data_IF_882513284181
#
_entry.id   IF_882513284181
#
_cell.length_a   1.000
_cell.length_b   1.000
_cell.length_c   1.000
_cell.angle_alpha   90.00
_cell.angle_beta   90.00
_cell.angle_gamma   90.00
#
_symmetry.space_group_name_H-M   'P 1'
#
loop_
_entity.id
_entity.type
_entity.pdbx_description
1 polymer ?
#
# COMPACT_ATOMS: atom_id res chain seq x y z
N UNK A 1 12.97 -7.00 11.05
CA UNK A 1 11.19 -7.66 11.79
C UNK A 1 11.47 -8.40 12.65
N UNK A 2 12.25 -10.21 12.92
CA UNK A 2 12.40 -10.74 14.19
C UNK A 2 12.56 -9.64 15.55
N UNK A 3 13.93 -9.14 15.34
CA UNK A 3 13.98 -7.73 16.07
C UNK A 3 13.48 -7.40 17.09
N UNK A 4 12.24 -7.07 16.46
CA UNK A 4 11.14 -6.34 16.96
C UNK A 4 10.28 -7.08 17.68
N UNK A 5 9.86 -8.17 17.42
CA UNK A 5 9.24 -9.10 18.07
C UNK A 5 10.10 -10.01 18.85
N UNK A 6 11.13 -10.30 19.11
CA UNK A 6 12.01 -10.68 20.42
C UNK A 6 12.59 -9.65 21.75
N UNK A 7 11.76 -8.01 20.85
CA UNK A 7 11.98 -7.14 21.94
C UNK A 7 11.00 -7.31 23.03
N UNK A 8 9.47 -8.02 23.05
CA UNK A 8 8.90 -8.38 24.05
C UNK A 8 8.70 -9.76 24.59
N UNK A 9 9.18 -9.92 25.34
CA UNK A 9 8.84 -11.52 26.20
C UNK A 9 7.74 -12.51 25.86
N UNK A 10 6.38 -11.31 25.72
CA UNK A 10 5.28 -11.99 25.64
C UNK A 10 4.69 -12.51 24.32
N UNK A 11 5.86 -11.91 23.24
CA UNK A 11 5.89 -12.51 22.17
C UNK A 11 6.78 -13.13 21.85
N UNK A 12 6.48 -14.37 20.45
CA UNK A 12 7.15 -15.57 20.31
C UNK A 12 7.11 -15.61 18.35
N UNK A 13 8.35 -15.00 18.15
CA UNK A 13 8.58 -15.33 16.62
C UNK A 13 8.29 -16.16 15.70
N UNK A 14 7.49 -16.44 15.08
CA UNK A 14 7.37 -17.55 13.79
C UNK A 14 8.01 -17.54 12.97
N UNK A 15 8.36 -16.68 11.65
CA UNK A 15 8.50 -16.63 10.54
C UNK A 15 8.12 -15.15 9.95
N UNK A 16 9.20 -14.87 9.37
CA UNK A 16 9.16 -13.53 8.21
C UNK A 16 9.51 -13.65 7.13
N UNK A 17 8.74 -13.47 6.31
CA UNK A 17 8.72 -13.75 4.54
C UNK A 17 8.24 -13.11 3.80
N UNK A 18 9.40 -12.45 2.48
CA UNK A 18 9.01 -11.92 1.45
C UNK A 18 7.87 -12.89 0.77
N UNK A 19 6.62 -12.41 0.67
CA UNK A 19 5.56 -13.69 0.09
C UNK A 19 5.53 -13.52 -1.34
N UNK A 20 5.58 -12.44 -1.85
CA UNK A 20 5.38 -11.84 -3.58
C UNK A 20 5.62 -10.58 -3.69
N UNK A 21 5.69 -9.92 -5.02
CA UNK A 21 5.52 -9.07 -5.63
C UNK A 21 4.13 -8.59 -5.82
N UNK A 22 3.55 -7.19 -5.00
CA UNK A 22 2.06 -6.69 -5.09
C UNK A 22 2.03 -5.70 -6.47
N UNK A 23 1.08 -5.73 -6.77
CA UNK A 23 0.45 -4.64 -8.09
C UNK A 23 1.66 -3.01 -7.39
N UNK A 24 1.99 -2.88 -6.68
CA UNK A 24 2.94 -1.83 -6.31
C UNK A 24 3.86 -1.48 -5.12
N UNK A 25 3.66 -3.04 -4.56
CA UNK A 25 4.59 -3.67 -3.51
C UNK A 25 5.61 -4.40 -3.54
N UNK A 26 6.14 -4.66 -2.71
CA UNK A 26 7.18 -5.75 -1.98
C UNK A 26 6.02 -6.17 -0.81
N UNK A 27 5.75 -8.02 -0.31
CA UNK A 27 4.74 -7.99 0.40
C UNK A 27 5.25 -8.73 1.24
N UNK A 28 5.19 -9.01 2.50
CA UNK A 28 6.13 -9.25 3.99
C UNK A 28 5.02 -9.90 4.66
N UNK A 29 4.68 -11.25 4.99
CA UNK A 29 4.53 -11.71 6.11
C UNK A 29 5.28 -12.22 6.93
N UNK A 30 4.56 -11.44 8.59
CA UNK A 30 5.26 -11.71 9.52
C UNK A 30 4.07 -12.33 10.88
N UNK A 31 4.32 -13.33 10.90
CA UNK A 31 3.92 -14.49 11.98
C UNK A 31 4.23 -14.46 13.27
N UNK A 32 3.49 -14.01 14.53
CA UNK A 32 4.20 -14.44 15.29
C UNK A 32 3.19 -14.69 16.69
N UNK A 33 3.83 -15.19 17.78
CA UNK A 33 1.84 -15.56 19.07
C UNK A 33 2.43 -14.82 20.21
N UNK A 34 1.20 -14.32 20.37
CA UNK A 34 1.19 -13.53 21.96
C UNK A 34 0.69 -14.48 23.22
N UNK A 35 1.82 -15.17 24.25
CA UNK A 35 1.87 -15.85 25.20
C UNK A 35 1.22 -15.51 26.36
N UNK A 36 -0.38 -14.46 25.88
CA UNK A 36 -0.96 -13.88 27.24
C UNK A 36 -2.81 -14.34 26.22
N UNK A 37 -3.33 -14.91 27.07
CA UNK A 37 -4.69 -14.93 27.06
C UNK A 37 -5.60 -13.41 27.00
N UNK A 38 -5.23 -12.85 26.94
CA UNK A 38 -5.99 -11.21 27.22
C UNK A 38 -6.11 -10.79 25.64
N UNK A 39 -6.89 -10.46 25.43
CA UNK A 39 -7.36 -9.96 23.96
C UNK A 39 -7.04 -8.45 24.08
N UNK A 40 -7.51 -8.17 25.27
CA UNK A 40 -6.39 -6.30 25.14
C UNK A 40 -4.69 -6.27 24.82
N UNK A 41 -4.29 -7.39 26.01
CA UNK A 41 -2.90 -7.48 25.61
C UNK A 41 -2.51 -8.20 24.37
N UNK A 42 -3.54 -8.72 23.62
CA UNK A 42 -2.79 -8.99 22.47
C UNK A 42 -2.87 -7.92 21.28
N UNK A 43 -3.64 -7.00 21.66
CA UNK A 43 -4.07 -5.75 20.67
C UNK A 43 -3.26 -4.96 20.92
N UNK A 44 -2.67 -4.83 22.15
CA UNK A 44 -1.87 -3.55 22.71
C UNK A 44 -0.26 -3.89 22.10
N UNK A 45 0.29 -5.22 22.65
CA UNK A 45 1.47 -5.65 21.79
C UNK A 45 1.77 -6.09 20.35
N UNK A 46 0.40 -5.94 19.40
CA UNK A 46 0.50 -5.77 17.97
C UNK A 46 0.22 -4.47 17.39
N UNK A 47 -0.41 -3.91 18.08
CA UNK A 47 0.31 -2.09 18.12
C UNK A 47 1.55 -1.37 18.06
N UNK A 48 2.46 -2.02 18.95
CA UNK A 48 3.50 -1.62 20.01
C UNK A 48 4.45 -1.90 18.52
N UNK A 49 4.31 -3.27 18.46
CA UNK A 49 5.06 -4.00 17.12
C UNK A 49 4.93 -3.32 15.77
N UNK A 50 3.79 -3.10 15.01
CA UNK A 50 3.47 -2.72 14.04
C UNK A 50 4.13 -0.87 13.97
N UNK A 51 3.62 -0.06 15.33
CA UNK A 51 4.29 1.03 15.24
C UNK A 51 5.62 1.25 15.52
N UNK A 52 6.51 0.18 15.92
CA UNK A 52 7.85 0.33 16.19
C UNK A 52 8.74 0.07 14.70
N UNK A 53 7.72 -0.86 14.17
CA UNK A 53 8.52 -1.09 12.78
C UNK A 53 8.63 -0.38 11.51
N UNK A 54 6.56 0.66 11.94
CA UNK A 54 7.08 1.71 10.94
C UNK A 54 7.71 2.89 11.20
N UNK A 55 7.73 3.53 13.09
CA UNK A 55 9.23 4.20 13.38
C UNK A 55 10.43 3.78 12.37
N UNK A 56 10.70 2.70 12.74
CA UNK A 56 12.37 2.30 12.20
C UNK A 56 12.12 2.22 10.61
N UNK A 57 11.40 2.01 9.62
CA UNK A 57 10.95 2.11 8.16
C UNK A 57 11.24 3.49 8.34
N UNK A 58 10.63 4.11 8.77
CA UNK A 58 10.73 5.87 8.32
C UNK A 58 11.96 6.75 8.82
N UNK A 59 12.85 5.96 10.03
CA UNK A 59 14.35 6.46 10.03
C UNK A 59 15.00 6.05 9.13
N UNK A 60 14.76 4.90 8.43
CA UNK A 60 15.64 4.07 7.43
C UNK A 60 15.24 4.63 6.64
N UNK A 61 14.33 5.98 6.05
CA UNK A 61 14.12 6.29 4.51
C UNK A 61 12.74 5.26 3.75
N UNK A 62 12.62 3.99 4.41
CA UNK A 62 11.71 3.15 3.80
C UNK A 62 10.56 3.41 3.92
N UNK A 63 10.05 3.65 2.27
CA UNK A 63 8.35 4.58 2.79
C UNK A 63 7.58 3.18 2.27
N UNK A 64 6.18 3.09 2.78
CA UNK A 64 5.35 2.01 2.68
C UNK A 64 5.10 2.22 1.06
N UNK A 65 4.65 0.95 0.51
CA UNK A 65 3.97 1.31 -0.79
C UNK A 65 2.48 1.83 -0.67
N UNK A 66 2.15 2.67 -1.82
CA UNK A 66 1.11 3.32 -2.20
C UNK A 66 0.36 2.87 -3.71
N UNK A 67 -0.48 2.23 -3.78
CA UNK A 67 -1.14 2.17 -5.21
C UNK A 67 -0.40 3.00 -6.37
N UNK A 68 0.49 2.60 -7.09
CA UNK A 68 1.07 3.53 -8.35
C UNK A 68 0.48 3.07 -9.38
N UNK A 69 0.11 4.32 -10.48
CA UNK A 69 -0.31 3.57 -11.70
C UNK A 69 -0.04 5.29 -12.79
N UNK A 70 1.59 4.23 -13.51
CA UNK A 70 1.83 4.59 -14.89
C UNK A 70 0.42 5.67 -15.52
N UNK A 71 0.55 6.98 -15.84
CA UNK A 71 -0.23 7.58 -16.52
C UNK A 71 0.20 7.87 -18.36
N UNK A 72 0.18 7.30 -19.28
CA UNK A 72 0.29 7.65 -20.50
C UNK A 72 -0.33 8.56 -21.12
N UNK A 73 0.31 9.77 -21.61
CA UNK A 73 -0.45 10.73 -22.13
C UNK A 73 -0.01 10.72 -23.44
N UNK A 74 -1.09 10.54 -24.31
CA UNK A 74 -0.93 10.48 -25.55
C UNK A 74 -1.78 11.93 -26.32
N UNK A 75 -1.15 12.89 -27.17
CA UNK A 75 -1.32 14.01 -27.62
C UNK A 75 -2.14 14.12 -28.67
N UNK A 76 -2.30 13.04 -29.44
CA UNK A 76 -3.07 12.92 -30.63
C UNK A 76 -4.61 12.70 -30.74
N UNK A 77 -4.99 12.70 -29.61
CA UNK A 77 -6.83 12.73 -29.47
C UNK A 77 -6.97 14.07 -29.90
N UNK A 78 -7.10 14.63 -30.97
CA UNK A 78 -7.71 15.79 -31.51
C UNK A 78 -9.40 15.71 -31.71
N UNK A 79 -9.83 16.92 -31.16
CA UNK A 79 -11.12 17.40 -30.29
C UNK A 79 -12.14 17.24 -31.98
N UNK A 80 -12.71 16.09 -32.21
CA UNK A 80 -13.88 15.91 -33.38
C UNK A 80 -14.71 16.60 -32.70
N UNK A 81 -14.42 18.22 -33.87
CA UNK A 81 -15.71 19.26 -33.14
C UNK A 81 -16.48 18.34 -34.09
N UNK A 82 -17.68 17.84 -33.91
CA UNK A 82 -19.16 17.69 -34.18
C UNK A 82 -19.57 19.02 -34.22
N UNK A 83 -19.47 19.29 -35.67
CA UNK A 83 -20.89 20.63 -35.27
C UNK A 83 -20.56 21.62 -36.75
N UNK A 84 -20.62 21.36 -38.15
CA UNK A 84 -20.77 21.80 -39.22
C UNK A 84 -21.19 21.01 -41.00
N UNK A 85 -22.68 20.70 -40.66
CA UNK A 85 -23.06 20.34 -41.67
C UNK A 85 -24.40 21.83 -41.25
N UNK A 86 -24.39 22.48 -41.68
CA UNK A 86 -25.42 23.89 -41.64
C UNK A 86 -25.49 23.95 -43.01
N UNK A 87 -26.30 23.46 -43.63
CA UNK A 87 -26.85 23.36 -45.17
C UNK A 87 -27.12 24.63 -45.40
N UNK A 88 -26.87 25.55 -46.01
CA UNK A 88 -27.49 26.87 -46.39
C UNK A 88 -28.99 27.10 -46.81
N UNK A 89 -29.46 27.76 -46.27
CA UNK A 89 -30.83 28.37 -46.77
C UNK A 89 -30.96 28.69 -48.50
N UNK A 90 -31.87 28.33 -49.06
CA UNK A 90 -32.44 28.66 -50.26
C UNK A 90 -33.18 29.95 -50.07
N UNK A 91 -32.15 30.58 -51.11
CA UNK A 91 -32.97 32.40 -51.09
C UNK A 91 -34.49 32.35 -51.91
N UNK A 92 -34.65 33.27 -51.24
CA UNK A 92 -36.80 33.65 -51.76
C UNK A 92 -37.12 33.56 -53.08
#
# INVERSE_FOLDING_TARGET
MKEFVDADPKLRFDRCHFMNYGESSLDFELVFFVNDPEYNVYMDLQQKLLVAIYRKFAEQKIDFAFPTRTVVIDRTAQVQTAGQNAEPFPPV
#
